data_IF_187285858825
#
_entry.id   IF_187285858825
#
_cell.length_a   1.000
_cell.length_b   1.000
_cell.length_c   1.000
_cell.angle_alpha   90.00
_cell.angle_beta   90.00
_cell.angle_gamma   90.00
#
_symmetry.space_group_name_H-M   'P 1'
#
loop_
_entity.id
_entity.type
_entity.pdbx_description
1 polymer ?
#
# COMPACT_ATOMS: atom_id res chain seq x y z
N UNK A 1 -2.37 -3.93 -30.32
CA UNK A 1 -1.80 -4.97 -29.44
C UNK A 1 -1.61 -4.29 -28.08
N UNK A 2 -2.87 -5.16 -27.34
CA UNK A 2 -2.62 -4.19 -25.83
C UNK A 2 -2.19 -5.21 -25.34
N UNK A 3 -0.84 -4.27 -24.10
CA UNK A 3 -0.17 -4.91 -23.34
C UNK A 3 -1.07 -4.99 -22.13
N UNK A 4 -1.12 -6.67 -21.76
CA UNK A 4 -1.96 -6.71 -20.39
C UNK A 4 -1.51 -6.30 -19.18
N UNK A 5 -2.17 -6.50 -17.97
CA UNK A 5 -1.44 -5.94 -17.13
C UNK A 5 0.10 -6.15 -16.56
N UNK A 6 1.09 -5.80 -16.64
CA UNK A 6 2.22 -6.15 -16.48
C UNK A 6 2.67 -6.32 -14.97
N UNK A 7 1.84 -6.55 -14.37
CA UNK A 7 1.56 -6.66 -12.71
C UNK A 7 1.34 -8.44 -12.31
N UNK A 8 0.91 -9.49 -13.38
CA UNK A 8 0.72 -10.57 -12.94
C UNK A 8 1.74 -11.21 -12.61
N UNK A 9 2.72 -11.45 -11.27
CA UNK A 9 3.97 -12.61 -10.92
C UNK A 9 4.21 -11.94 -9.56
N UNK A 10 3.69 -10.74 -8.97
CA UNK A 10 4.12 -10.67 -7.43
C UNK A 10 3.80 -11.55 -6.56
N UNK A 11 4.29 -12.47 -5.86
CA UNK A 11 4.02 -13.27 -5.00
C UNK A 11 4.98 -13.27 -3.88
N UNK A 12 4.82 -13.51 -2.84
CA UNK A 12 5.51 -13.65 -1.95
C UNK A 12 6.49 -14.65 -2.06
N UNK A 13 7.73 -14.96 -1.72
CA UNK A 13 8.50 -15.17 -1.86
C UNK A 13 8.94 -16.16 -0.42
N UNK A 14 8.80 -17.36 -0.68
CA UNK A 14 9.58 -17.84 0.98
C UNK A 14 10.54 -17.32 1.77
N UNK A 15 11.37 -16.81 1.22
CA UNK A 15 12.61 -16.04 2.01
C UNK A 15 12.34 -14.93 2.36
N UNK A 16 11.03 -14.09 1.67
CA UNK A 16 10.57 -12.88 2.63
C UNK A 16 9.44 -13.39 3.42
N UNK A 17 8.93 -14.14 3.75
CA UNK A 17 7.93 -14.72 4.91
C UNK A 17 9.28 -15.61 6.00
N UNK A 18 10.67 -16.18 5.47
CA UNK A 18 11.43 -16.10 6.66
C UNK A 18 11.59 -14.82 7.19
N UNK A 19 12.25 -13.99 6.21
CA UNK A 19 13.23 -12.35 6.85
C UNK A 19 11.76 -11.99 7.58
N UNK A 20 10.53 -11.89 7.67
CA UNK A 20 9.10 -11.08 8.15
C UNK A 20 9.38 -11.56 9.33
N UNK A 21 9.44 -13.14 9.40
CA UNK A 21 9.21 -13.89 11.02
C UNK A 21 10.82 -13.50 11.83
N UNK A 22 12.19 -12.99 11.42
CA UNK A 22 12.73 -13.28 11.70
C UNK A 22 12.98 -11.62 12.16
N UNK A 23 12.24 -10.65 11.47
CA UNK A 23 11.72 -9.18 11.82
C UNK A 23 11.24 -8.78 13.11
N UNK A 24 9.82 -9.70 13.09
CA UNK A 24 8.72 -9.67 14.40
C UNK A 24 9.69 -10.26 15.25
N UNK A 25 10.39 -11.72 15.33
CA UNK A 25 11.21 -11.98 16.27
C UNK A 25 12.21 -10.86 16.86
N UNK A 26 13.04 -10.45 16.18
CA UNK A 26 13.89 -9.01 16.62
C UNK A 26 13.19 -7.70 17.00
N UNK A 27 12.20 -7.53 17.00
CA UNK A 27 11.31 -6.53 17.27
C UNK A 27 10.49 -7.08 18.61
N UNK A 28 10.03 -7.59 18.72
CA UNK A 28 9.54 -8.43 19.94
C UNK A 28 10.54 -8.67 20.97
N UNK A 29 11.83 -9.22 20.83
CA UNK A 29 13.07 -9.69 21.26
C UNK A 29 13.61 -8.38 22.06
N UNK A 30 14.22 -7.33 20.98
CA UNK A 30 14.73 -6.28 21.57
C UNK A 30 14.55 -5.16 21.85
N UNK A 31 12.58 -5.20 21.88
CA UNK A 31 12.27 -3.41 22.01
C UNK A 31 12.95 -3.06 23.57
N UNK A 32 13.15 -1.75 23.49
CA UNK A 32 13.97 -0.73 24.27
C UNK A 32 12.52 -0.75 25.61
N UNK A 33 11.41 -0.45 25.15
CA UNK A 33 10.17 -0.41 25.67
C UNK A 33 10.11 -1.14 26.39
N UNK A 34 10.35 -1.75 27.25
CA UNK A 34 10.03 -3.40 28.02
C UNK A 34 8.56 -3.35 28.31
N UNK A 35 7.89 -2.46 28.04
CA UNK A 35 6.49 -2.66 27.84
C UNK A 35 5.98 -3.59 26.72
N UNK A 36 5.03 -4.82 26.79
CA UNK A 36 4.92 -5.19 25.87
C UNK A 36 4.35 -4.52 24.43
N UNK A 37 4.70 -4.83 23.35
CA UNK A 37 3.60 -4.62 21.96
C UNK A 37 2.28 -4.61 23.06
N UNK A 38 1.90 -3.61 23.42
CA UNK A 38 0.17 -3.88 23.57
C UNK A 38 -0.70 -4.18 22.50
N UNK A 39 -0.49 -4.83 21.31
CA UNK A 39 -1.03 -5.28 20.35
C UNK A 39 -0.67 -4.44 19.12
N UNK A 40 0.19 -4.92 18.19
CA UNK A 40 -0.02 -3.86 17.02
C UNK A 40 -1.13 -3.41 16.31
N UNK A 41 -1.12 -2.25 15.78
CA UNK A 41 -2.28 -1.66 15.78
C UNK A 41 -2.05 -1.69 13.81
N UNK A 42 -3.23 -3.21 13.35
CA UNK A 42 -2.81 -3.26 12.44
C UNK A 42 -3.44 -2.01 11.21
N UNK A 43 -4.74 -1.29 12.21
CA UNK A 43 -4.94 -0.13 10.67
C UNK A 43 -4.10 0.83 10.83
N UNK A 44 -3.36 0.85 11.81
CA UNK A 44 -2.04 2.24 11.81
C UNK A 44 -1.06 1.46 10.50
N UNK A 45 -0.64 0.53 10.61
CA UNK A 45 0.22 -0.19 10.17
C UNK A 45 -0.62 -0.54 7.94
N UNK A 46 -1.47 -0.97 8.00
CA UNK A 46 -2.32 -0.41 6.65
C UNK A 46 -2.33 0.94 6.15
N UNK A 47 -2.70 2.06 7.12
CA UNK A 47 -2.65 3.40 6.74
C UNK A 47 -1.13 4.16 6.11
N UNK A 48 -0.31 3.78 6.72
CA UNK A 48 1.41 3.90 7.04
C UNK A 48 2.15 3.09 5.60
N UNK A 49 1.48 1.75 5.64
CA UNK A 49 1.97 1.56 4.22
C UNK A 49 1.60 1.65 2.93
N UNK A 50 -0.04 2.10 3.18
CA UNK A 50 -0.76 2.93 1.64
C UNK A 50 -0.27 4.52 1.71
N UNK A 51 -0.02 4.93 2.61
CA UNK A 51 0.95 6.52 2.72
C UNK A 51 2.37 6.49 2.05
N UNK A 52 2.79 5.62 2.21
CA UNK A 52 4.47 5.36 1.93
C UNK A 52 4.44 5.24 0.30
N UNK A 53 3.21 5.12 -0.53
CA UNK A 53 3.24 4.99 -1.60
C UNK A 53 2.23 6.46 -2.28
N UNK A 54 1.86 6.64 -1.34
CA UNK A 54 0.62 7.94 -1.97
C UNK A 54 0.96 9.07 -0.83
N UNK A 55 2.12 9.69 -0.40
CA UNK A 55 2.36 10.59 0.21
C UNK A 55 1.21 12.01 -0.06
N UNK A 56 1.10 12.13 -1.53
CA UNK A 56 -0.03 13.11 -2.01
C UNK A 56 -1.25 13.08 -2.14
N UNK A 57 -1.38 11.05 -1.74
CA UNK A 57 -3.14 11.36 -1.91
C UNK A 57 -3.80 11.16 -3.08
N UNK A 58 -3.13 11.22 -4.00
CA UNK A 58 -3.57 11.03 -5.25
C UNK A 58 -3.64 10.00 -6.09
N UNK A 59 -4.00 8.63 -5.34
CA UNK A 59 -3.83 7.56 -6.40
C UNK A 59 -4.88 6.98 -5.09
N UNK A 60 -4.46 6.47 -4.13
CA UNK A 60 -5.86 5.59 -2.87
C UNK A 60 -7.07 6.53 -2.89
N UNK A 61 -8.54 5.83 -3.21
CA UNK A 61 -9.75 6.52 -2.49
C UNK A 61 -9.23 6.26 -1.12
N UNK A 62 -10.07 6.87 -0.28
CA UNK A 62 -10.35 6.82 0.88
C UNK A 62 -11.49 5.44 1.01
N UNK A 63 -12.20 5.44 0.67
CA UNK A 63 -13.03 3.92 0.70
C UNK A 63 -12.63 2.53 0.21
N UNK A 64 -11.10 2.97 -0.37
CA UNK A 64 -10.19 2.04 -0.68
C UNK A 64 -9.16 1.22 0.12
N UNK A 65 -8.74 2.86 0.93
CA UNK A 65 -8.05 2.30 2.85
C UNK A 65 -8.51 1.80 3.22
N UNK A 66 -9.92 2.28 3.39
CA UNK A 66 -11.07 1.81 4.44
C UNK A 66 -11.41 0.40 4.31
N UNK A 67 -11.24 -0.03 3.47
CA UNK A 67 -11.39 -1.47 2.50
C UNK A 67 -10.56 -2.17 3.28
N UNK A 68 -9.09 -2.09 3.12
CA UNK A 68 -8.05 -2.46 3.10
C UNK A 68 -7.76 -2.41 4.93
N UNK A 69 -8.22 -1.63 5.58
CA UNK A 69 -7.90 -1.42 7.12
C UNK A 69 -9.23 -2.39 7.56
N UNK A 70 -10.53 -2.68 7.08
CA UNK A 70 -11.43 -3.61 7.46
C UNK A 70 -10.79 -5.37 6.63
N UNK A 71 -10.31 -5.24 5.95
CA UNK A 71 -9.97 -6.76 5.19
C UNK A 71 -8.33 -7.14 5.77
N UNK A 72 -7.64 -6.08 6.45
CA UNK A 72 -6.40 -6.86 7.06
C UNK A 72 -6.43 -6.28 8.76
N UNK A 73 -6.36 -4.99 9.09
CA UNK A 73 -6.50 -4.12 10.30
C UNK A 73 -6.68 -5.36 11.44
N UNK A 74 -7.33 -5.70 11.79
CA UNK A 74 -7.44 -6.72 13.05
C UNK A 74 -6.71 -8.17 12.94
N UNK A 75 -5.97 -8.47 11.76
CA UNK A 75 -5.48 -9.79 11.11
C UNK A 75 -3.71 -9.52 11.10
N UNK A 76 -3.66 -8.18 11.19
CA UNK A 76 -2.01 -7.91 10.45
C UNK A 76 -1.48 -8.69 11.78
N UNK A 77 -1.22 -8.25 13.16
CA UNK A 77 -0.26 -9.06 13.70
C UNK A 77 -0.22 -10.62 13.42
N UNK A 78 -0.80 -11.24 13.32
CA UNK A 78 -1.12 -12.75 12.94
C UNK A 78 -0.37 -12.77 12.04
N UNK A 79 -0.84 -12.13 10.77
CA UNK A 79 0.33 -12.19 9.05
C UNK A 79 1.30 -11.95 9.55
N UNK A 80 1.89 -10.94 9.87
CA UNK A 80 3.58 -10.81 10.19
C UNK A 80 4.00 -11.98 11.25
N UNK A 81 3.37 -12.10 12.06
CA UNK A 81 4.14 -12.99 13.10
C UNK A 81 4.23 -14.36 12.19
N UNK A 82 3.19 -15.04 11.16
CA UNK A 82 3.57 -16.09 10.55
C UNK A 82 4.37 -15.81 9.10
N UNK A 83 4.92 -14.91 9.28
CA UNK A 83 5.78 -14.15 7.48
C UNK A 83 4.38 -13.64 6.72
N UNK A 84 3.45 -13.75 6.95
CA UNK A 84 2.49 -13.83 5.86
C UNK A 84 2.10 -12.35 5.41
N UNK A 85 2.30 -12.46 4.04
CA UNK A 85 2.97 -10.78 3.39
C UNK A 85 1.68 -10.40 2.52
N UNK A 86 0.51 -11.33 2.57
CA UNK A 86 -0.35 -11.22 1.52
C UNK A 86 -1.34 -9.81 1.62
N UNK A 87 -1.52 -9.04 2.64
CA UNK A 87 -2.04 -7.70 2.62
C UNK A 87 -1.22 -6.81 2.26
N UNK A 88 -0.22 -6.89 2.02
CA UNK A 88 0.88 -5.78 1.07
C UNK A 88 1.09 -6.10 -0.41
N UNK A 89 0.92 -7.28 -0.11
CA UNK A 89 1.18 -7.65 -1.97
C UNK A 89 -0.31 -6.98 -2.69
N UNK A 90 -1.48 -7.37 -2.23
CA UNK A 90 -2.67 -7.03 -2.21
C UNK A 90 -3.10 -5.49 -2.88
N UNK A 91 -2.29 -4.79 -1.30
CA UNK A 91 -2.27 -3.41 -1.67
C UNK A 91 -1.44 -2.71 -2.38
N UNK A 92 0.03 -3.50 -2.62
CA UNK A 92 0.75 -2.59 -3.87
C UNK A 92 0.11 -2.68 -4.78
N UNK A 93 -0.62 -4.11 -5.10
CA UNK A 93 -1.45 -4.86 -7.24
C UNK A 93 -1.96 -3.07 -7.42
N UNK A 94 -3.08 -3.04 -6.01
CA UNK A 94 -4.03 -2.14 -6.39
C UNK A 94 -3.22 -0.55 -6.12
N UNK A 95 -2.04 -0.42 -5.72
CA UNK A 95 -1.25 0.86 -6.47
C UNK A 95 -1.06 1.22 -7.79
N UNK A 96 -0.42 -0.26 -7.90
CA UNK A 96 0.08 0.04 -9.34
C UNK A 96 -0.88 -0.09 -10.31
N UNK A 97 -2.08 -1.04 -10.21
CA UNK A 97 -3.61 -0.40 -11.13
C UNK A 97 -3.95 0.91 -10.76
N UNK A 98 -4.01 1.64 -9.82
CA UNK A 98 -4.12 3.20 -9.46
C UNK A 98 -3.53 4.13 -10.69
N UNK A 99 -1.89 3.91 -10.32
CA UNK A 99 -0.95 4.44 -10.85
C UNK A 99 -1.21 4.32 -12.40
N UNK A 100 -1.94 2.94 -13.52
CA UNK A 100 -1.50 2.81 -14.48
C UNK A 100 -3.19 3.52 -14.95
N UNK A 101 -4.03 3.39 -14.58
CA UNK A 101 -5.41 4.14 -14.50
C UNK A 101 -5.06 5.81 -14.56
N UNK A 102 -4.52 6.22 -13.74
CA UNK A 102 -3.94 7.76 -13.69
C UNK A 102 -3.27 8.12 -14.92
N UNK A 103 -2.10 7.18 -15.10
CA UNK A 103 -1.51 7.78 -16.15
C UNK A 103 -1.89 7.31 -17.50
N UNK A 104 -2.91 6.64 -17.66
CA UNK A 104 -3.82 6.87 -18.92
C UNK A 104 -4.77 7.58 -18.88
N UNK A 105 -5.46 8.26 -18.10
CA UNK A 105 -6.09 9.23 -17.61
C UNK A 105 -5.02 10.69 -18.33
N UNK A 106 -4.46 10.58 -17.39
CA UNK A 106 -3.06 11.48 -17.74
C UNK A 106 -3.09 12.09 -19.29
N UNK A 107 -2.54 10.88 -20.46
CA UNK A 107 -2.50 10.73 -21.27
C UNK A 107 -3.43 11.22 -22.01
N UNK A 108 -4.62 11.19 -21.37
CA UNK A 108 -6.10 12.09 -23.17
C UNK A 108 -6.17 12.80 -22.10
N UNK A 109 -6.20 13.38 -21.24
CA UNK A 109 -6.15 14.40 -20.76
C UNK A 109 -5.53 15.50 -21.58
N UNK A 110 -3.92 15.23 -21.55
CA UNK A 110 -3.27 15.64 -22.43
C UNK A 110 -3.26 16.05 -24.22
N UNK A 111 -4.12 15.26 -24.47
CA UNK A 111 -4.32 15.47 -25.70
C UNK A 111 -5.62 16.44 -26.08
N UNK A 112 -6.08 16.99 -24.95
CA UNK A 112 -7.14 18.60 -25.34
C UNK A 112 -6.75 19.40 -25.13
N UNK A 113 -7.19 20.54 -25.45
CA UNK A 113 -7.12 22.07 -24.81
C UNK A 113 -7.06 22.69 -23.37
N UNK A 114 -5.25 23.16 -23.31
CA UNK A 114 -5.56 23.83 -22.04
C UNK A 114 -5.74 25.46 -22.77
N UNK A 115 -6.68 25.54 -21.90
CA UNK A 115 -7.12 27.48 -20.96
C UNK A 115 -6.25 27.68 -19.94
N UNK A 116 -4.83 28.11 -20.27
CA UNK A 116 -4.15 29.07 -19.01
C UNK A 116 -4.47 30.54 -19.01
N UNK A 117 -5.36 31.13 -19.67
CA UNK A 117 -5.77 32.67 -18.98
C UNK A 117 -6.46 32.53 -18.37
N UNK A 118 -7.26 31.24 -17.42
CA UNK A 118 -7.98 31.21 -16.19
C UNK A 118 -7.31 31.65 -14.84
N UNK A 119 -7.33 32.99 -13.95
CA UNK A 119 -6.70 32.66 -12.80
C UNK A 119 -6.96 31.66 -12.08
N UNK A 120 -6.67 30.72 -11.38
CA UNK A 120 -6.70 29.42 -11.29
C UNK A 120 -5.21 29.13 -10.58
N UNK A 121 -5.16 28.33 -9.14
CA UNK A 121 -4.37 28.06 -8.18
C UNK A 121 -4.18 26.92 -8.16
N UNK A 122 -3.00 26.16 -8.12
CA UNK A 122 -2.93 24.75 -7.15
C UNK A 122 -2.36 25.11 -6.12
N UNK A 123 -2.90 24.37 -4.60
CA UNK A 123 -2.01 23.95 -3.92
C UNK A 123 -1.91 22.36 -3.03
#
# INVERSE_FOLDING_TARGET
>A
MLQGPAYAGFEQTKEMADQTRWVMNTINSRHYLHGKMEKLNGTEIVEAFTESFDYARMYFLRSEVDDFVFRFGDAMEDFLQKGNLYAAFEIYAAYQANVQERTDWAYQRLAQDFDFSRNESFT
#
